data_IF_252100041576
#
_entry.id   IF_252100041576
#
_cell.length_a   1.000
_cell.length_b   1.000
_cell.length_c   1.000
_cell.angle_alpha   90.00
_cell.angle_beta   90.00
_cell.angle_gamma   90.00
#
_symmetry.space_group_name_H-M   'P 1'
#
loop_
_entity.id
_entity.type
_entity.pdbx_description
1 polymer ?
#
# COMPACT_ATOMS: atom_id res chain seq x y z
N UNK A 1 6.38 -8.39 -10.61
CA UNK A 1 5.62 -8.94 -11.02
C UNK A 1 4.29 -8.08 -10.42
N UNK A 2 3.24 -8.12 -11.16
CA UNK A 2 1.62 -7.37 -11.41
C UNK A 2 0.76 -8.02 -10.38
N UNK A 3 0.11 -7.38 -9.35
CA UNK A 3 -0.95 -7.42 -8.78
C UNK A 3 -2.27 -6.37 -8.79
N UNK A 4 -3.41 -6.75 -8.57
CA UNK A 4 -4.62 -6.01 -8.46
C UNK A 4 -5.32 -6.04 -7.17
N UNK A 5 -5.23 -4.87 -7.04
CA UNK A 5 -5.69 -4.48 -5.34
C UNK A 5 -7.23 -4.40 -5.54
N UNK A 6 -7.96 -4.51 -4.96
CA UNK A 6 -9.73 -4.11 -4.76
C UNK A 6 -9.38 -2.53 -3.69
N UNK A 7 -9.80 -1.38 -4.23
CA UNK A 7 -9.63 -0.29 -2.65
C UNK A 7 -10.75 0.48 -3.30
N UNK A 8 -11.41 0.96 -2.18
CA UNK A 8 -12.68 1.62 -1.76
C UNK A 8 -11.97 3.32 -2.07
N UNK A 9 -13.00 3.74 -1.92
CA UNK A 9 -13.48 5.50 -2.21
C UNK A 9 -14.13 6.33 -0.96
N UNK A 10 -13.30 6.75 -0.33
CA UNK A 10 -11.97 7.15 -0.28
C UNK A 10 -11.41 5.97 0.34
N UNK A 11 -10.37 5.63 0.18
CA UNK A 11 -9.31 4.56 1.02
C UNK A 11 -7.74 5.23 0.91
N UNK A 12 -6.75 4.25 1.60
CA UNK A 12 -5.33 4.06 1.42
C UNK A 12 -4.98 2.60 1.15
N UNK A 13 -3.48 2.65 0.32
CA UNK A 13 -3.35 1.06 0.17
C UNK A 13 -1.82 1.63 0.92
N UNK A 14 -0.70 0.69 1.84
CA UNK A 14 0.61 0.85 1.75
C UNK A 14 1.08 -0.19 0.94
N UNK A 15 1.97 0.27 -0.24
CA UNK A 15 2.72 -0.31 -0.99
C UNK A 15 4.49 -0.26 -0.44
N UNK A 16 4.57 -1.47 -1.11
CA UNK A 16 6.24 -1.56 -1.08
C UNK A 16 6.92 0.04 -1.76
N UNK A 17 8.32 0.39 -1.48
CA UNK A 17 8.78 1.51 -2.34
C UNK A 17 9.12 1.65 -3.83
N UNK A 18 8.67 2.43 -4.62
CA UNK A 18 8.83 2.54 -6.08
C UNK A 18 7.97 1.32 -6.90
N UNK A 19 6.56 0.83 -5.74
CA UNK A 19 5.36 1.00 -6.33
C UNK A 19 4.71 1.81 -7.87
N UNK A 20 4.36 1.26 -8.56
CA UNK A 20 3.94 2.00 -10.01
C UNK A 20 2.58 1.47 -10.36
N UNK A 21 1.82 2.73 -10.05
CA UNK A 21 0.23 2.17 -11.03
C UNK A 21 0.18 2.37 -12.26
N UNK A 22 0.35 0.99 -12.77
CA UNK A 22 0.15 0.67 -13.73
C UNK A 22 -1.22 0.47 -14.94
N UNK A 23 -2.65 0.47 -14.15
CA UNK A 23 -3.62 0.48 -15.03
C UNK A 23 -4.55 0.65 -13.59
N UNK A 24 -5.96 1.73 -14.03
CA UNK A 24 -7.20 1.51 -12.65
C UNK A 24 -8.13 1.07 -13.58
N UNK A 25 -9.20 0.42 -12.82
CA UNK A 25 -10.32 0.30 -13.88
C UNK A 25 -11.19 0.46 -12.34
N UNK A 26 -12.31 0.91 -12.70
CA UNK A 26 -13.51 1.65 -12.18
C UNK A 26 -14.68 0.32 -12.02
N UNK A 27 -14.93 -0.02 -11.04
CA UNK A 27 -16.24 -1.21 -10.61
C UNK A 27 -17.46 -0.67 -10.14
N UNK A 28 -18.23 -1.35 -9.92
CA UNK A 28 -19.62 -0.79 -9.04
C UNK A 28 -19.62 -0.70 -7.92
N UNK A 29 -18.66 -1.77 -6.94
CA UNK A 29 -18.12 -1.36 -5.87
C UNK A 29 -16.80 -0.74 -5.22
N UNK A 30 -15.99 -0.35 -6.10
CA UNK A 30 -15.10 0.77 -5.65
C UNK A 30 -13.89 0.74 -7.28
N UNK A 31 -12.61 1.02 -6.62
CA UNK A 31 -11.62 0.81 -8.07
C UNK A 31 -10.67 -0.19 -8.17
N UNK A 32 -10.43 -1.05 -8.63
CA UNK A 32 -9.01 -2.04 -8.59
C UNK A 32 -8.04 -1.16 -9.30
N UNK A 33 -6.73 -1.27 -9.04
CA UNK A 33 -5.38 -0.63 -8.76
C UNK A 33 -4.76 -1.86 -9.13
N UNK A 34 -3.93 -1.45 -10.31
CA UNK A 34 -3.20 -2.84 -11.00
C UNK A 34 -1.87 -2.01 -10.89
N UNK A 35 -0.65 -2.72 -9.74
CA UNK A 35 0.42 -2.26 -9.48
C UNK A 35 1.76 -2.79 -10.15
N UNK A 36 2.89 -2.32 -10.55
CA UNK A 36 4.06 -3.63 -10.62
C UNK A 36 4.67 -2.86 -9.07
N UNK A 37 5.63 -3.90 -9.18
CA UNK A 37 6.40 -4.27 -7.41
C UNK A 37 5.77 -4.10 -6.30
N UNK A 38 5.17 -5.17 -5.98
CA UNK A 38 4.39 -5.54 -5.03
C UNK A 38 5.29 -5.91 -4.07
N UNK A 39 6.47 -6.97 -3.71
CA UNK A 39 7.34 -7.74 -2.62
C UNK A 39 8.07 -6.88 -1.90
N UNK A 40 7.58 -6.62 -0.60
CA UNK A 40 8.26 -5.70 0.58
C UNK A 40 9.81 -6.14 0.61
N UNK A 41 10.86 -5.81 -0.04
CA UNK A 41 12.18 -6.40 0.94
C UNK A 41 12.66 -6.15 2.27
N UNK A 42 11.64 -5.70 2.75
CA UNK A 42 12.17 -5.93 4.51
C UNK A 42 12.11 -7.12 5.01
N UNK A 43 12.70 -7.71 5.53
CA UNK A 43 13.22 -8.80 5.92
C UNK A 43 12.08 -9.45 6.85
N UNK A 44 11.98 -8.65 7.69
CA UNK A 44 10.76 -8.79 8.93
C UNK A 44 9.55 -8.92 8.40
N UNK A 45 8.94 -8.35 6.70
CA UNK A 45 7.62 -8.79 6.60
C UNK A 45 7.90 -10.44 5.95
N UNK A 46 8.71 -11.33 6.06
CA UNK A 46 8.83 -12.54 5.30
C UNK A 46 8.67 -13.32 6.52
N UNK A 47 8.73 -12.76 7.74
CA UNK A 47 8.00 -13.83 8.97
C UNK A 47 6.98 -12.56 9.83
N UNK A 48 5.55 -13.61 9.60
CA UNK A 48 4.08 -12.65 10.66
C UNK A 48 4.50 -12.45 11.93
N UNK A 49 5.06 -13.39 12.55
CA UNK A 49 5.58 -13.37 14.30
C UNK A 49 6.68 -12.18 14.39
N UNK A 50 7.48 -11.26 13.39
CA UNK A 50 8.24 -10.83 13.60
C UNK A 50 7.75 -9.54 14.37
N UNK A 51 8.65 -8.77 15.69
CA UNK A 51 8.08 -7.71 16.20
C UNK A 51 7.89 -6.72 15.30
N UNK A 52 6.86 -5.63 15.84
CA UNK A 52 6.47 -4.41 15.23
C UNK A 52 7.91 -3.80 14.90
N UNK A 53 8.08 -3.13 13.85
CA UNK A 53 9.06 -2.54 13.01
C UNK A 53 8.76 -1.63 12.46
N UNK A 54 9.36 0.04 12.17
CA UNK A 54 9.52 0.96 11.26
C UNK A 54 10.08 0.50 10.05
N UNK A 55 9.28 1.13 9.13
CA UNK A 55 10.01 0.94 7.42
C UNK A 55 9.70 1.98 6.59
N UNK A 56 10.17 2.19 5.75
CA UNK A 56 9.63 3.10 4.72
C UNK A 56 8.46 2.44 3.53
N UNK A 57 7.56 2.74 3.04
CA UNK A 57 6.52 2.46 2.21
C UNK A 57 6.04 3.40 1.24
N UNK A 58 5.27 3.19 -0.31
CA UNK A 58 4.71 4.51 -0.89
C UNK A 58 3.10 4.45 -0.30
N UNK A 59 2.43 5.19 0.23
CA UNK A 59 1.34 5.11 0.26
C UNK A 59 0.00 6.09 -0.85
N UNK A 60 -0.52 5.08 -1.43
CA UNK A 60 -1.23 5.53 -2.18
C UNK A 60 -2.77 5.64 -2.00
N UNK A 61 -3.02 7.35 -1.89
CA UNK A 61 -4.54 7.60 -1.61
C UNK A 61 -5.40 7.51 -2.16
N UNK A 62 -6.31 7.39 -2.26
CA UNK A 62 -7.85 7.65 -2.99
C UNK A 62 -8.54 8.90 -2.78
N UNK A 63 -8.86 9.50 -3.00
CA UNK A 63 -9.80 10.87 -2.76
C UNK A 63 -11.03 9.97 -2.71
N UNK A 64 -12.47 11.02 -2.50
CA UNK A 64 -13.70 10.72 -2.50
C UNK A 64 -13.79 10.96 -3.85
N UNK A 65 -13.23 11.86 -5.06
CA UNK A 65 -13.32 12.51 -6.45
C UNK A 65 -13.01 11.27 -7.41
N UNK A 66 -12.00 10.17 -6.71
CA UNK A 66 -11.16 9.23 -7.26
C UNK A 66 -10.25 10.26 -7.88
N UNK A 67 -9.73 10.81 -7.24
CA UNK A 67 -8.37 11.69 -7.92
C UNK A 67 -7.38 10.83 -6.59
N UNK A 68 -5.96 10.11 -7.66
CA UNK A 68 -5.28 9.20 -6.67
C UNK A 68 -4.06 9.92 -6.61
N UNK A 69 -3.14 9.75 -5.55
CA UNK A 69 -2.13 10.33 -5.15
C UNK A 69 -1.12 9.45 -4.47
N UNK A 70 -0.03 9.17 -4.93
CA UNK A 70 1.27 8.44 -4.00
C UNK A 70 2.64 9.59 -3.47
N UNK A 71 2.11 9.06 -1.92
CA UNK A 71 2.81 9.77 -1.23
C UNK A 71 4.58 8.68 -0.73
N UNK A 72 5.30 9.13 -1.44
CA UNK A 72 6.73 8.25 -1.40
C UNK A 72 7.81 8.97 0.02
N UNK A 73 7.96 7.67 0.29
CA UNK A 73 9.01 7.06 0.85
C UNK A 73 8.00 7.75 2.79
N UNK A 74 7.21 7.13 3.00
CA UNK A 74 6.34 7.25 3.97
C UNK A 74 6.74 6.28 5.35
N UNK A 75 6.54 6.90 6.29
CA UNK A 75 7.62 5.80 7.70
C UNK A 75 6.11 5.02 7.94
N UNK A 76 6.07 4.11 8.13
CA UNK A 76 5.15 3.29 8.86
C UNK A 76 5.40 1.73 9.50
N UNK A 77 4.52 1.64 10.54
CA UNK A 77 4.94 0.44 11.38
C UNK A 77 3.90 -0.71 10.63
N UNK A 78 5.07 -2.02 10.97
CA UNK A 78 4.32 -2.71 10.97
C UNK A 78 4.34 -3.61 11.98
N UNK A 79 3.16 -4.39 12.46
CA UNK A 79 2.64 -5.21 13.39
C UNK A 79 2.27 -6.36 13.27
N UNK A 80 2.30 -7.53 13.89
CA UNK A 80 2.20 -8.65 13.86
C UNK A 80 1.18 -9.13 13.17
N UNK A 81 0.87 -10.17 12.24
CA UNK A 81 -0.13 -10.45 11.23
C UNK A 81 0.08 -9.37 10.15
N UNK A 82 1.38 -9.05 9.55
CA UNK A 82 1.49 -7.94 8.24
C UNK A 82 0.80 -7.06 8.34
N UNK A 83 -0.20 -5.71 9.59
CA UNK A 83 -0.82 -4.93 9.64
C UNK A 83 0.22 -4.18 9.46
N UNK A 84 -0.08 -3.26 7.77
CA UNK A 84 1.10 -2.08 7.82
C UNK A 84 -0.01 -0.54 8.36
N UNK A 85 0.76 0.08 8.93
CA UNK A 85 0.02 1.79 9.36
C UNK A 85 1.37 2.64 8.76
N UNK A 86 0.18 4.03 8.93
CA UNK A 86 1.14 5.16 9.05
C UNK A 86 1.69 5.33 10.23
N UNK A 87 3.08 5.96 10.46
CA UNK A 87 3.35 5.98 12.02
C UNK A 87 2.94 7.85 11.92
N UNK A 88 1.90 7.60 12.74
CA UNK A 88 1.25 9.49 12.86
C UNK A 88 2.35 10.14 14.08
N UNK A 89 3.26 11.23 13.40
CA UNK A 89 4.16 12.05 13.85
C UNK A 89 3.45 13.17 14.79
#
# INVERSE_FOLDING_TARGET
MQITLPARVPDRLIVPLGSQITATTDTDTGLLITLDHIDYDYAPFADPAAPAFEFLADVIRIAADRTITIDRSVTCISSSGRISREKDY
#
